data_IF_845150855175
#
_entry.id   IF_845150855175
#
_cell.length_a   1.000
_cell.length_b   1.000
_cell.length_c   1.000
_cell.angle_alpha   90.00
_cell.angle_beta   90.00
_cell.angle_gamma   90.00
#
_symmetry.space_group_name_H-M   'P 1'
#
loop_
_entity.id
_entity.type
_entity.pdbx_description
1 polymer ?
#
# COMPACT_ATOMS: atom_id res chain seq x y z
N UNK A 1 -8.43 10.31 -5.16
CA UNK A 1 -9.00 9.73 -3.89
C UNK A 1 -9.50 11.35 -3.02
N UNK A 2 -8.98 12.23 -2.42
CA UNK A 2 -9.96 13.04 -1.71
C UNK A 2 -10.59 14.61 -2.49
N UNK A 3 -10.14 14.63 -3.53
CA UNK A 3 -11.20 14.60 -4.45
C UNK A 3 -12.12 14.44 -5.02
N UNK A 4 -12.11 12.94 -4.91
CA UNK A 4 -13.24 12.00 -4.97
C UNK A 4 -14.30 11.63 -4.52
N UNK A 5 -14.30 12.07 -3.25
CA UNK A 5 -14.95 11.83 -2.14
C UNK A 5 -14.88 10.77 -0.84
N UNK A 6 -13.22 10.77 -0.82
CA UNK A 6 -13.17 9.65 -0.09
C UNK A 6 -12.20 10.95 0.82
N UNK A 7 -12.85 11.33 1.30
CA UNK A 7 -11.88 12.28 2.55
C UNK A 7 -12.64 12.47 3.83
N UNK A 8 -12.90 13.39 4.33
CA UNK A 8 -13.54 12.77 6.36
C UNK A 8 -14.82 14.15 6.33
N UNK A 9 -14.92 15.08 4.54
CA UNK A 9 -15.60 16.20 5.36
C UNK A 9 -15.02 17.27 5.69
N UNK A 10 -15.29 18.31 6.45
CA UNK A 10 -14.60 19.62 7.31
C UNK A 10 -13.49 19.29 7.79
N UNK A 11 -12.57 19.73 7.60
CA UNK A 11 -11.17 19.86 8.43
C UNK A 11 -10.52 19.63 7.44
N UNK A 12 -9.14 18.85 7.83
CA UNK A 12 -7.99 18.49 7.09
C UNK A 12 -8.23 17.57 6.12
N UNK A 13 -7.42 18.09 5.21
CA UNK A 13 -7.46 17.45 3.63
C UNK A 13 -7.07 16.11 3.91
N UNK A 14 -8.02 15.12 4.09
CA UNK A 14 -7.31 13.44 4.73
C UNK A 14 -8.31 12.70 3.67
N UNK A 15 -7.37 12.25 3.06
CA UNK A 15 -7.90 10.50 2.25
C UNK A 15 -8.50 9.40 3.66
N UNK A 16 -9.99 9.31 3.70
CA UNK A 16 -10.81 8.40 4.26
C UNK A 16 -10.38 7.04 3.50
N UNK A 17 -9.13 6.46 4.25
CA UNK A 17 -8.84 5.26 4.06
C UNK A 17 -9.60 4.41 3.61
N UNK A 18 -10.40 4.01 5.29
CA UNK A 18 -11.48 3.18 5.23
C UNK A 18 -12.41 3.08 4.62
N UNK A 19 -13.20 4.12 3.63
CA UNK A 19 -13.80 4.67 2.68
C UNK A 19 -13.48 3.92 1.38
N UNK A 20 -12.48 4.07 1.35
CA UNK A 20 -11.90 3.10 0.07
C UNK A 20 -11.57 1.80 -0.03
N UNK A 21 -10.63 1.49 1.25
CA UNK A 21 -10.57 -0.39 0.86
C UNK A 21 -12.19 -0.63 0.84
N UNK A 22 -12.94 -0.31 1.93
CA UNK A 22 -14.32 -0.94 1.35
C UNK A 22 -14.73 -0.93 -0.35
N UNK A 23 -13.60 0.43 -0.69
CA UNK A 23 -14.85 0.24 -2.18
C UNK A 23 -14.25 -1.25 -3.30
N UNK A 24 -12.90 -0.86 -2.76
CA UNK A 24 -11.93 -1.89 -3.34
C UNK A 24 -12.25 -3.23 -2.93
N UNK A 25 -12.86 -3.46 -1.86
CA UNK A 25 -12.65 -5.15 -1.56
C UNK A 25 -12.59 -6.10 -2.14
N UNK A 26 -14.05 -5.89 -2.84
CA UNK A 26 -14.47 -7.15 -4.18
C UNK A 26 -13.13 -7.23 -4.80
N UNK A 27 -12.48 -6.08 -5.66
CA UNK A 27 -11.59 -6.80 -6.55
C UNK A 27 -9.74 -7.10 -5.95
N UNK A 28 -10.10 -6.99 -5.01
CA UNK A 28 -8.92 -7.39 -4.26
C UNK A 28 -8.60 -8.83 -3.52
N UNK A 29 -10.27 -9.41 -3.12
CA UNK A 29 -10.56 -10.93 -3.42
C UNK A 29 -11.49 -11.27 -4.79
N UNK A 30 -11.28 -10.65 -5.49
CA UNK A 30 -12.14 -11.75 -7.54
C UNK A 30 -10.57 -10.56 -8.21
N UNK A 31 -9.71 -10.63 -8.16
CA UNK A 31 -8.71 -10.09 -9.22
C UNK A 31 -9.14 -10.57 -10.52
N UNK A 32 -9.37 -8.94 -11.48
CA UNK A 32 -9.61 -9.73 -12.79
C UNK A 32 -8.62 -9.94 -14.02
N UNK A 33 -7.80 -9.74 -13.34
CA UNK A 33 -6.37 -10.34 -14.26
C UNK A 33 -5.01 -11.21 -13.53
N UNK A 34 -4.29 -11.70 -14.15
CA UNK A 34 -3.16 -12.50 -13.54
C UNK A 34 -2.62 -11.67 -13.08
N UNK A 35 -1.82 -10.53 -13.77
CA UNK A 35 -0.90 -9.88 -12.92
C UNK A 35 -1.14 -9.02 -11.78
N UNK A 36 -2.88 -8.88 -11.52
CA UNK A 36 -3.09 -7.82 -10.31
C UNK A 36 -2.80 -9.43 -9.06
N UNK A 37 -3.62 -10.31 -9.52
CA UNK A 37 -3.62 -11.36 -8.89
C UNK A 37 -2.27 -11.92 -8.21
N UNK A 38 -1.02 -11.70 -8.89
CA UNK A 38 0.11 -12.17 -8.92
C UNK A 38 0.66 -10.68 -7.48
N UNK A 39 0.49 -10.02 -8.21
CA UNK A 39 1.06 -8.63 -7.40
C UNK A 39 -0.14 -8.46 -5.90
N UNK A 40 -0.87 -8.69 -5.71
CA UNK A 40 -1.52 -9.02 -4.46
C UNK A 40 -0.91 -10.18 -3.59
N UNK A 41 -1.01 -11.50 -4.21
CA UNK A 41 -0.41 -12.55 -3.48
C UNK A 41 1.41 -12.49 -3.19
N UNK A 42 2.13 -11.64 -4.21
CA UNK A 42 3.15 -11.53 -3.64
C UNK A 42 3.50 -10.65 -2.39
N UNK A 43 2.57 -9.86 -2.50
CA UNK A 43 2.55 -8.38 -1.28
C UNK A 43 2.02 -9.58 0.22
N UNK A 44 1.07 -9.93 0.08
CA UNK A 44 0.99 -10.96 1.15
C UNK A 44 1.78 -12.08 1.54
N UNK A 45 2.55 -12.61 0.78
CA UNK A 45 3.49 -13.96 1.14
C UNK A 45 5.10 -13.19 1.67
N UNK A 46 5.60 -12.13 0.94
CA UNK A 46 6.31 -11.41 1.33
C UNK A 46 6.48 -9.80 1.84
N UNK A 47 5.29 -9.74 2.92
CA UNK A 47 4.95 -8.18 3.46
C UNK A 47 6.06 -7.65 3.47
N UNK A 48 6.06 -6.14 3.53
CA UNK A 48 6.91 -5.12 3.68
C UNK A 48 7.19 -5.12 5.42
N UNK A 49 8.63 -5.24 5.96
CA UNK A 49 8.85 -4.54 7.26
C UNK A 49 8.80 -3.59 7.41
N UNK A 50 8.41 -3.00 8.61
CA UNK A 50 8.31 -1.95 9.15
C UNK A 50 9.68 -1.20 9.74
N UNK A 51 10.11 -0.24 9.29
CA UNK A 51 11.21 0.53 9.41
C UNK A 51 10.71 1.22 11.29
N UNK A 52 11.81 1.13 12.51
CA UNK A 52 11.43 1.12 13.80
C UNK A 52 12.67 1.98 14.11
N UNK A 53 12.32 2.66 15.53
CA UNK A 53 13.85 3.40 16.09
C UNK A 53 13.43 2.54 17.43
N UNK A 54 14.52 1.52 17.55
CA UNK A 54 14.74 0.61 18.83
C UNK A 54 16.32 1.29 19.89
N UNK A 55 16.03 1.86 20.94
CA UNK A 55 17.52 1.95 21.13
C UNK A 55 18.28 3.16 20.47
N UNK A 56 17.48 3.70 19.91
CA UNK A 56 17.73 5.18 19.48
C UNK A 56 18.78 4.59 17.44
N UNK A 57 18.56 3.12 17.42
CA UNK A 57 18.69 2.81 15.96
C UNK A 57 17.83 2.42 15.13
N UNK A 58 18.06 2.32 13.97
CA UNK A 58 17.20 1.68 13.18
C UNK A 58 16.80 0.53 13.04
N UNK A 59 15.63 -0.02 13.33
CA UNK A 59 15.48 -1.41 13.63
C UNK A 59 14.29 -1.95 12.56
N UNK A 60 14.19 -3.23 12.32
CA UNK A 60 13.40 -3.27 11.11
C UNK A 60 12.23 -4.98 12.05
N UNK A 61 10.87 -4.38 11.71
CA UNK A 61 9.76 -5.27 12.24
C UNK A 61 9.21 -5.77 11.48
N UNK A 62 8.54 -6.92 11.56
CA UNK A 62 7.33 -7.69 10.65
C UNK A 62 6.20 -7.04 11.80
N UNK A 63 5.60 -6.56 10.54
CA UNK A 63 4.81 -6.04 11.71
C UNK A 63 3.34 -6.26 10.67
N UNK A 64 2.10 -6.99 11.14
CA UNK A 64 1.26 -7.32 10.69
C UNK A 64 -0.14 -6.48 10.61
N UNK A 65 -0.34 -5.65 9.95
CA UNK A 65 -1.52 -4.87 9.85
C UNK A 65 -3.21 -5.17 10.78
N UNK A 66 -3.67 -4.72 12.28
CA UNK A 66 -4.38 -5.00 12.78
C UNK A 66 -5.65 -4.74 12.18
N UNK A 67 -6.47 -5.50 11.18
CA UNK A 67 -7.46 -4.89 10.49
C UNK A 67 -8.05 -6.45 9.69
N UNK A 68 -9.34 -7.21 9.54
CA UNK A 68 -9.85 -8.11 8.63
C UNK A 68 -10.37 -7.62 7.44
N UNK A 69 -10.12 -6.77 7.03
CA UNK A 69 -10.03 -6.07 5.50
C UNK A 69 -8.62 -6.37 4.55
N UNK A 70 -9.07 -7.56 3.81
CA UNK A 70 -8.17 -7.71 3.19
C UNK A 70 -7.84 -6.78 2.18
N UNK A 71 -8.54 -5.81 1.72
CA UNK A 71 -7.67 -4.43 1.07
C UNK A 71 -7.29 -3.52 2.01
N UNK A 72 -7.78 -3.16 3.19
CA UNK A 72 -7.49 -2.52 3.97
C UNK A 72 -5.63 -3.03 4.70
N UNK A 73 -5.95 -4.23 4.78
CA UNK A 73 -4.47 -4.79 4.93
C UNK A 73 -3.34 -4.72 4.10
N UNK A 74 -3.93 -4.86 2.64
CA UNK A 74 -3.09 -4.53 1.92
C UNK A 74 -2.93 -2.96 1.58
N UNK A 75 -3.15 -2.04 1.53
CA UNK A 75 -3.02 -0.45 1.28
C UNK A 75 -2.27 -0.33 2.72
N UNK A 76 -2.60 -1.01 3.65
CA UNK A 76 -1.34 -0.42 4.89
C UNK A 76 0.11 -0.91 4.99
N UNK A 77 0.01 -2.34 4.19
CA UNK A 77 1.75 -2.92 3.15
C UNK A 77 1.93 -1.60 2.25
N UNK A 78 1.19 -1.43 1.03
CA UNK A 78 1.78 -0.23 0.26
C UNK A 78 1.70 0.73 0.86
N UNK A 79 1.40 1.88 1.72
CA UNK A 79 1.90 2.08 2.58
C UNK A 79 3.36 2.34 3.26
N UNK A 80 3.47 1.16 4.27
CA UNK A 80 4.58 0.81 4.69
C UNK A 80 5.66 0.76 3.46
N UNK A 81 5.75 0.04 2.07
CA UNK A 81 6.71 0.50 1.11
C UNK A 81 6.94 1.76 0.62
N UNK A 82 5.73 2.16 0.67
CA UNK A 82 5.79 3.87 0.10
C UNK A 82 6.88 4.64 1.62
N UNK A 83 6.36 4.71 2.50
CA UNK A 83 7.44 5.01 3.55
C UNK A 83 8.60 3.99 3.71
N UNK A 84 8.70 3.39 3.76
CA UNK A 84 10.28 2.51 3.48
C UNK A 84 10.86 3.24 2.17
N UNK A 85 10.56 3.60 1.22
CA UNK A 85 11.12 4.26 0.04
C UNK A 85 11.99 5.52 0.72
N UNK A 86 10.78 6.78 1.26
CA UNK A 86 11.14 8.02 1.62
C UNK A 86 12.21 8.09 2.35
N UNK A 87 11.80 7.24 3.81
CA UNK A 87 12.88 7.42 4.73
C UNK A 87 14.38 7.34 4.59
N UNK A 88 15.05 6.72 3.43
CA UNK A 88 15.99 6.80 3.10
C UNK A 88 16.72 6.15 3.83
N UNK A 89 16.97 4.65 3.84
CA UNK A 89 17.16 3.63 4.56
C UNK A 89 18.74 2.94 4.10
N UNK A 90 19.01 4.01 2.99
CA UNK A 90 20.38 3.60 1.90
C UNK A 90 21.11 3.41 2.70
N UNK A 91 21.98 2.78 3.11
CA UNK A 91 23.36 1.80 3.89
C UNK A 91 23.73 1.62 5.21
N UNK A 92 23.39 1.31 6.09
CA UNK A 92 23.42 1.03 7.50
C UNK A 92 23.82 -0.70 7.64
N UNK A 93 23.65 -1.32 6.56
CA UNK A 93 24.07 -2.46 6.72
C UNK A 93 23.09 -3.88 7.16
N UNK A 94 22.19 -3.32 8.01
CA UNK A 94 20.73 -4.40 8.70
C UNK A 94 19.66 -4.77 7.55
N UNK A 95 19.73 -4.07 6.63
CA UNK A 95 18.71 -4.45 5.32
C UNK A 95 19.30 -4.62 3.86
N UNK A 96 19.68 -5.77 3.44
CA UNK A 96 19.61 -5.66 1.95
C UNK A 96 19.09 -7.00 1.59
N UNK A 97 18.03 -6.28 0.75
CA UNK A 97 17.50 -6.96 -0.16
C UNK A 97 16.89 -6.11 -1.04
N UNK A 98 17.63 -5.35 -1.85
CA UNK A 98 17.35 -4.57 -2.90
C UNK A 98 16.50 -5.01 -3.89
N UNK A 99 16.58 -5.98 -4.19
CA UNK A 99 15.94 -6.90 -5.15
C UNK A 99 14.36 -6.76 -4.70
N UNK A 100 14.26 -7.43 -3.45
CA UNK A 100 12.73 -7.17 -2.70
C UNK A 100 11.95 -6.09 -2.81
N UNK A 101 13.35 -4.85 -2.27
CA UNK A 101 12.48 -3.73 -2.58
C UNK A 101 11.74 -3.36 -3.97
N UNK A 102 12.19 -3.44 -4.67
CA UNK A 102 12.10 -3.55 -6.35
C UNK A 102 10.84 -3.91 -6.71
N UNK A 103 10.70 -5.06 -6.21
CA UNK A 103 9.78 -5.89 -6.35
C UNK A 103 8.66 -5.89 -5.55
N UNK A 104 8.66 -5.54 -4.48
CA UNK A 104 7.34 -4.71 -2.88
C UNK A 104 7.09 -3.43 -4.31
N UNK A 105 7.74 -2.73 -4.69
CA UNK A 105 7.43 -1.65 -5.30
C UNK A 105 6.72 -1.79 -6.72
N UNK A 106 7.68 -2.67 -7.44
CA UNK A 106 6.79 -2.48 -8.45
C UNK A 106 5.47 -3.31 -8.71
N UNK A 107 5.16 -4.27 -7.47
CA UNK A 107 3.95 -5.11 -7.48
C UNK A 107 2.52 -4.27 -6.61
N UNK A 108 3.28 -3.15 -5.98
CA UNK A 108 2.51 -1.84 -5.39
C UNK A 108 2.32 -1.09 -6.53
N UNK A 109 2.34 -0.68 -7.60
CA UNK A 109 2.07 -0.16 -8.47
C UNK A 109 1.42 -0.67 -9.55
N UNK A 110 1.59 -1.97 -9.45
CA UNK A 110 0.12 -2.95 -10.03
C UNK A 110 -1.32 -2.67 -9.38
N UNK A 111 -0.98 -2.89 -8.45
CA UNK A 111 -2.12 -3.09 -7.60
C UNK A 111 -2.48 -1.07 -7.44
N UNK A 112 -2.07 -0.54 -7.14
CA UNK A 112 -2.32 0.92 -7.16
C UNK A 112 -3.10 1.66 -8.67
N UNK A 113 -2.04 1.21 -9.65
CA UNK A 113 -2.86 1.25 -11.27
C UNK A 113 -4.43 0.46 -10.74
N UNK A 114 -4.29 -0.51 -10.89
CA UNK A 114 -5.52 -1.72 -10.81
C UNK A 114 -6.99 -0.97 -10.06
N UNK A 115 -6.34 -0.65 -8.86
CA UNK A 115 -7.43 0.54 -7.78
C UNK A 115 -8.07 1.98 -8.22
N UNK A 116 -7.20 2.08 -8.70
CA UNK A 116 -7.60 3.78 -9.18
C UNK A 116 -8.45 3.18 -10.41
N UNK A 117 -8.22 2.74 -11.59
CA UNK A 117 -9.37 2.25 -12.55
C UNK A 117 -10.02 1.83 -12.24
N UNK A 118 -10.39 0.70 -11.19
CA UNK A 118 -11.96 0.47 -10.79
C UNK A 118 -12.79 1.58 -10.25
N UNK A 119 -12.43 2.47 -9.63
CA UNK A 119 -12.94 3.49 -8.83
C UNK A 119 -13.53 4.60 -9.66
N UNK A 120 -14.40 4.73 -10.74
CA UNK A 120 -14.46 5.37 -11.43
C UNK A 120 -14.39 7.38 -10.70
N UNK A 121 -14.86 7.72 -10.16
CA UNK A 121 -14.85 9.32 -9.15
C UNK A 121 -13.03 9.24 -9.12
N UNK A 122 -12.03 8.17 -8.71
CA UNK A 122 -10.84 8.24 -8.68
C UNK A 122 -9.86 8.02 -9.77
N UNK A 123 -10.36 7.47 -10.56
CA UNK A 123 -10.03 7.06 -11.66
C UNK A 123 -10.44 8.75 -12.54
N UNK A 124 -11.19 9.37 -12.75
CA UNK A 124 -11.15 10.41 -13.08
C UNK A 124 -10.66 11.50 -13.04
N UNK A 125 -10.40 11.56 -11.73
CA UNK A 125 -9.72 12.32 -10.86
C UNK A 125 -8.13 11.95 -10.98
N UNK A 126 -7.78 11.44 -11.33
CA UNK A 126 -6.53 10.81 -11.45
C UNK A 126 -5.84 10.68 -12.83
N UNK A 127 -6.73 10.97 -13.77
CA UNK A 127 -6.50 11.22 -15.22
C UNK A 127 -6.87 12.44 -15.67
N UNK A 128 -7.76 13.39 -14.93
CA UNK A 128 -7.88 14.52 -15.32
C UNK A 128 -6.88 15.71 -14.94
#
# INVERSE_FOLDING_TARGET
>A
MKASGYNNGDGAAEANWQKFSSSIEYIIFNPNTVELKEAIEFIFHAPPKKQMIVDGVIAWADVEPNTNSRADKLLQYIRCVRNNLFHGGKFNGHWFAPERSEQLLRHSLVILTAVVEVVPNVRDAYHG
#
